data_IF_798880399046
#
_entry.id   IF_798880399046
#
_cell.length_a   1.000
_cell.length_b   1.000
_cell.length_c   1.000
_cell.angle_alpha   90.00
_cell.angle_beta   90.00
_cell.angle_gamma   90.00
#
_symmetry.space_group_name_H-M   'P 1'
#
loop_
_entity.id
_entity.type
_entity.pdbx_description
1 polymer ?
#
# COMPACT_ATOMS: atom_id res chain seq x y z
N UNK A 1 -7.09 -24.16 -2.82
CA UNK A 1 -6.89 -22.72 -3.30
C UNK A 1 -6.32 -21.74 -2.10
N UNK A 2 -7.90 -21.28 -1.82
CA UNK A 2 -7.80 -20.09 -0.75
C UNK A 2 -6.69 -19.91 0.08
N UNK A 3 -6.42 -21.15 1.18
CA UNK A 3 -5.30 -21.68 1.82
C UNK A 3 -3.79 -21.54 1.72
N UNK A 4 -3.94 -21.98 -0.37
CA UNK A 4 -2.32 -22.16 -0.88
C UNK A 4 -1.98 -20.04 -1.05
N UNK A 5 -3.06 -19.09 -1.17
CA UNK A 5 -3.02 -18.02 -1.64
C UNK A 5 -2.90 -17.50 -0.47
N UNK A 6 -3.43 -17.61 1.05
CA UNK A 6 -3.20 -17.34 2.05
C UNK A 6 -1.81 -17.52 2.42
N UNK A 7 -0.94 -18.51 2.19
CA UNK A 7 0.24 -19.03 2.99
C UNK A 7 1.09 -18.48 2.66
N UNK A 8 0.76 -18.38 0.71
CA UNK A 8 1.37 -17.31 0.07
C UNK A 8 2.01 -15.77 0.59
N UNK A 9 0.50 -15.37 0.70
CA UNK A 9 0.38 -13.87 1.33
C UNK A 9 1.21 -13.61 2.18
N UNK A 10 1.17 -14.60 3.58
CA UNK A 10 1.89 -14.72 4.47
C UNK A 10 3.23 -14.48 4.53
N UNK A 11 4.29 -15.60 3.28
CA UNK A 11 5.27 -15.77 3.57
C UNK A 11 5.66 -14.07 2.64
N UNK A 12 4.84 -13.70 0.99
CA UNK A 12 5.35 -12.54 1.15
C UNK A 12 5.48 -10.67 2.12
N UNK A 13 4.58 -11.12 2.91
CA UNK A 13 4.40 -10.50 4.20
C UNK A 13 5.38 -10.72 5.07
N UNK A 14 6.06 -11.46 5.30
CA UNK A 14 7.66 -11.75 6.27
C UNK A 14 8.64 -11.31 5.25
N UNK A 15 8.36 -11.02 3.66
CA UNK A 15 9.48 -10.41 3.14
C UNK A 15 9.36 -9.22 3.34
N UNK A 16 8.04 -8.52 2.89
CA UNK A 16 7.66 -7.01 2.96
C UNK A 16 8.18 -6.20 4.44
N UNK A 17 8.34 -7.18 5.56
CA UNK A 17 9.12 -6.82 6.79
C UNK A 17 10.25 -6.33 6.22
N UNK A 18 11.11 -7.08 5.80
CA UNK A 18 12.55 -6.80 5.71
C UNK A 18 12.11 -5.49 4.66
N UNK A 19 11.46 -5.15 3.85
CA UNK A 19 11.04 -4.33 2.97
C UNK A 19 11.32 -2.60 3.74
N UNK A 20 10.04 -2.75 4.69
CA UNK A 20 9.81 -1.69 5.71
C UNK A 20 10.92 -1.42 6.47
N UNK A 21 11.69 -2.35 6.93
CA UNK A 21 12.94 -1.70 7.95
C UNK A 21 14.29 -1.30 6.88
N UNK A 22 14.36 -2.02 6.17
CA UNK A 22 15.91 -1.42 5.04
C UNK A 22 15.62 -0.61 4.34
N UNK A 23 14.71 -0.81 3.47
CA UNK A 23 14.40 0.25 2.23
C UNK A 23 14.13 1.57 2.27
N UNK A 24 13.78 2.60 3.81
CA UNK A 24 14.71 3.93 4.40
C UNK A 24 15.74 4.04 4.68
N UNK A 25 16.39 2.99 5.19
CA UNK A 25 17.87 3.41 4.94
C UNK A 25 19.03 2.72 4.52
N UNK A 26 18.79 2.45 3.38
CA UNK A 26 19.12 2.76 2.07
C UNK A 26 20.05 0.92 1.64
N UNK A 27 19.56 0.15 3.24
CA UNK A 27 20.18 -1.02 3.15
C UNK A 27 19.67 -2.01 1.92
N UNK A 28 20.46 -2.92 1.46
CA UNK A 28 20.04 -3.97 0.83
C UNK A 28 18.41 -5.45 1.19
N UNK A 29 17.41 -4.76 0.39
CA UNK A 29 16.60 -5.89 1.01
C UNK A 29 16.90 -7.75 0.50
N UNK A 30 18.08 -7.80 -0.30
CA UNK A 30 18.40 -9.60 -0.59
C UNK A 30 19.24 -9.72 0.46
N UNK A 31 20.52 -9.03 0.94
CA UNK A 31 21.67 -9.70 1.68
C UNK A 31 21.98 -8.12 3.17
N UNK A 32 22.47 -8.87 3.52
CA UNK A 32 22.00 -9.96 4.72
C UNK A 32 20.79 -10.98 5.02
N UNK A 33 21.00 -12.30 5.25
CA UNK A 33 19.98 -12.65 6.15
C UNK A 33 19.71 -11.59 7.05
N UNK A 34 17.68 -12.12 7.53
CA UNK A 34 17.23 -11.40 8.40
C UNK A 34 17.94 -11.47 9.44
N UNK A 35 18.37 -10.83 10.58
CA UNK A 35 18.75 -10.68 11.86
C UNK A 35 17.75 -9.72 13.00
N UNK A 36 17.99 -10.29 14.32
CA UNK A 36 17.72 -9.44 15.10
C UNK A 36 17.79 -8.30 15.15
N UNK A 37 16.90 -7.04 15.66
CA UNK A 37 17.30 -5.61 15.64
C UNK A 37 17.98 -5.55 17.01
N UNK A 38 17.90 -6.18 18.10
CA UNK A 38 18.56 -5.88 18.81
C UNK A 38 19.87 -6.89 19.22
N UNK A 39 20.46 -7.84 19.07
CA UNK A 39 21.43 -8.47 18.93
C UNK A 39 22.20 -8.98 17.81
N UNK A 40 21.35 -8.66 16.41
CA UNK A 40 22.26 -8.46 15.50
C UNK A 40 22.31 -10.25 15.19
N UNK A 41 22.31 -11.43 15.91
CA UNK A 41 21.93 -12.09 15.44
C UNK A 41 21.25 -12.80 14.37
N UNK A 42 21.64 -13.76 13.31
CA UNK A 42 20.80 -14.17 12.11
C UNK A 42 19.64 -14.89 12.62
N UNK A 43 18.52 -14.45 11.94
CA UNK A 43 17.46 -16.04 12.79
C UNK A 43 17.10 -16.70 11.75
N UNK A 44 16.85 -18.14 12.26
CA UNK A 44 16.85 -19.24 11.88
C UNK A 44 15.40 -19.10 10.97
N UNK A 45 15.11 -19.99 9.89
CA UNK A 45 14.11 -19.97 9.08
C UNK A 45 13.20 -20.53 9.73
N UNK A 46 13.14 -21.34 10.80
CA UNK A 46 11.47 -21.36 11.67
C UNK A 46 11.31 -21.15 12.39
N UNK A 47 12.26 -19.31 12.88
CA UNK A 47 11.95 -18.07 13.82
C UNK A 47 11.57 -17.05 12.68
N UNK A 48 11.52 -18.05 11.19
CA UNK A 48 10.89 -16.45 10.56
C UNK A 48 9.84 -17.09 9.84
N UNK A 49 8.87 -18.33 10.52
CA UNK A 49 7.82 -18.59 9.92
C UNK A 49 6.58 -17.67 9.96
N UNK A 50 5.92 -17.36 9.45
CA UNK A 50 4.97 -16.06 9.17
C UNK A 50 3.90 -16.82 9.78
N UNK A 51 3.18 -15.18 10.48
CA UNK A 51 2.43 -15.52 11.82
C UNK A 51 2.38 -16.49 12.92
N UNK A 52 3.31 -17.92 12.86
CA UNK A 52 3.31 -18.95 13.99
C UNK A 52 4.67 -18.78 14.56
N UNK A 53 5.40 -17.80 14.11
CA UNK A 53 6.84 -17.50 15.01
C UNK A 53 6.87 -16.77 16.14
N UNK A 54 6.01 -15.60 15.93
CA UNK A 54 6.04 -14.36 16.83
C UNK A 54 4.52 -14.98 17.80
N UNK A 55 4.22 -16.13 17.80
CA UNK A 55 3.04 -16.48 18.93
C UNK A 55 4.01 -17.82 19.46
N UNK A 56 4.49 -18.38 18.66
CA UNK A 56 5.64 -19.33 19.46
C UNK A 56 6.71 -18.83 20.59
N UNK A 57 7.10 -17.87 19.94
CA UNK A 57 8.26 -17.00 20.89
C UNK A 57 7.43 -15.93 21.76
N UNK A 58 6.20 -16.06 22.08
CA UNK A 58 5.17 -14.81 22.69
C UNK A 58 6.21 -13.70 22.75
N UNK A 59 6.28 -13.47 21.37
CA UNK A 59 6.48 -11.72 21.17
C UNK A 59 8.22 -11.41 21.63
N UNK A 60 9.09 -12.43 21.67
CA UNK A 60 10.43 -12.24 22.41
C UNK A 60 11.49 -13.20 21.53
N UNK A 61 12.84 -12.57 21.39
CA UNK A 61 13.93 -13.09 20.59
C UNK A 61 13.96 -13.89 21.12
N UNK A 62 14.64 -15.42 20.64
CA UNK A 62 15.07 -16.87 21.06
C UNK A 62 15.98 -16.48 22.16
N UNK A 63 17.23 -15.76 21.66
CA UNK A 63 18.31 -15.42 21.80
C UNK A 63 18.39 -13.96 22.96
N UNK A 64 18.06 -13.08 22.63
CA UNK A 64 17.93 -11.74 23.45
C UNK A 64 16.78 -11.43 24.64
N UNK A 65 15.98 -12.45 24.12
CA UNK A 65 14.48 -11.95 24.91
C UNK A 65 13.97 -10.41 24.28
N UNK A 66 14.26 -9.56 23.68
CA UNK A 66 14.02 -8.38 23.48
C UNK A 66 13.09 -8.61 22.54
N UNK A 67 11.94 -7.28 22.41
CA UNK A 67 10.71 -7.87 22.09
C UNK A 67 10.57 -7.82 20.89
N UNK A 68 9.64 -8.50 19.98
CA UNK A 68 9.57 -8.28 18.52
C UNK A 68 8.33 -7.61 18.41
N UNK A 69 8.31 -7.00 17.68
CA UNK A 69 7.42 -5.76 17.49
C UNK A 69 6.22 -6.51 16.49
N UNK A 70 4.87 -6.10 17.19
CA UNK A 70 3.53 -6.64 16.79
C UNK A 70 3.28 -6.28 15.30
N UNK A 71 3.94 -5.13 14.75
CA UNK A 71 3.83 -4.68 13.03
C UNK A 71 4.39 -5.46 12.62
N UNK A 72 5.33 -6.68 12.70
CA UNK A 72 5.49 -7.45 11.77
C UNK A 72 4.07 -8.92 11.61
N UNK A 73 3.77 -9.17 12.90
CA UNK A 73 2.37 -10.05 12.61
C UNK A 73 1.24 -9.34 11.74
N UNK A 74 0.78 -7.97 11.92
CA UNK A 74 0.29 -7.51 11.24
C UNK A 74 0.51 -7.43 9.75
N UNK A 75 1.76 -6.64 9.08
CA UNK A 75 1.74 -6.90 8.20
C UNK A 75 2.07 -8.04 7.67
N UNK A 76 2.45 -8.94 8.02
CA UNK A 76 2.11 -10.42 7.48
C UNK A 76 0.36 -11.13 7.39
N UNK A 77 -0.24 -10.22 7.99
CA UNK A 77 -1.77 -10.72 8.27
C UNK A 77 -2.17 -10.36 7.53
N UNK A 78 -2.54 -8.90 7.00
CA UNK A 78 -2.73 -7.82 6.39
C UNK A 78 -2.42 -8.19 4.91
N UNK A 79 -0.80 -8.13 4.48
CA UNK A 79 -0.55 -8.87 3.08
C UNK A 79 -1.54 -10.24 3.17
N UNK A 80 -1.52 -11.60 3.59
CA UNK A 80 -2.42 -12.53 3.78
C UNK A 80 -3.24 -12.58 3.53
N UNK A 81 -4.57 -11.62 4.28
CA UNK A 81 -5.60 -10.88 3.83
C UNK A 81 -6.01 -10.20 2.52
N UNK A 82 -5.22 -9.35 1.55
CA UNK A 82 -5.30 -8.75 1.19
C UNK A 82 -4.98 -9.66 -0.42
N UNK A 83 -3.96 -10.71 -0.12
CA UNK A 83 -4.01 -11.44 -1.30
C UNK A 83 -5.32 -12.35 -1.42
N UNK A 84 -5.95 -13.05 -0.02
CA UNK A 84 -7.10 -13.63 -0.37
C UNK A 84 -8.03 -12.72 -0.83
N UNK A 85 -8.51 -11.57 -0.60
CA UNK A 85 -9.23 -10.59 -0.90
C UNK A 85 -9.22 -10.64 -2.51
N UNK A 86 -8.64 -10.28 -3.11
CA UNK A 86 -7.97 -10.06 -4.48
C UNK A 86 -8.31 -11.45 -5.19
N UNK A 87 -7.91 -12.49 -4.40
CA UNK A 87 -8.13 -13.62 -5.27
C UNK A 87 -9.67 -13.90 -4.96
N UNK A 88 -10.33 -13.69 -4.00
CA UNK A 88 -12.01 -13.51 -4.31
C UNK A 88 -12.90 -13.32 -5.56
N UNK A 89 -11.76 -11.96 -5.78
CA UNK A 89 -13.01 -11.26 -6.85
C UNK A 89 -11.72 -11.36 -8.43
N UNK A 90 -10.91 -11.56 -8.34
CA UNK A 90 -10.08 -11.37 -9.74
C UNK A 90 -9.78 -13.01 -9.92
N UNK A 91 -9.76 -14.09 -9.33
CA UNK A 91 -9.70 -15.66 -9.15
C UNK A 91 -7.59 -15.86 -9.53
N UNK A 92 -7.44 -16.44 -10.53
CA UNK A 92 -6.00 -16.62 -10.92
C UNK A 92 -5.61 -16.30 -12.19
N UNK A 93 -5.67 -14.99 -12.26
CA UNK A 93 -6.04 -13.52 -13.27
C UNK A 93 -5.12 -12.80 -13.11
N UNK A 94 -4.13 -12.49 -14.27
CA UNK A 94 -3.11 -11.69 -14.84
C UNK A 94 -3.84 -10.48 -13.61
N UNK A 95 -4.70 -9.60 -13.81
CA UNK A 95 -5.67 -8.65 -12.85
C UNK A 95 -5.04 -9.10 -10.85
N UNK A 96 -5.09 -10.47 -10.70
CA UNK A 96 -4.88 -10.75 -9.59
C UNK A 96 -3.31 -10.72 -9.09
N UNK A 97 -2.46 -10.73 -10.39
CA UNK A 97 -0.75 -10.56 -10.39
C UNK A 97 -0.69 -9.43 -9.95
N UNK A 98 -0.71 -8.61 -11.03
CA UNK A 98 -1.06 -7.14 -10.51
C UNK A 98 -0.95 -6.33 -9.43
N UNK A 99 -2.33 -6.56 -9.19
CA UNK A 99 -3.16 -5.90 -8.14
C UNK A 99 -2.36 -6.31 -6.53
N UNK A 100 -1.92 -7.70 -6.62
CA UNK A 100 -1.07 -8.73 -5.50
C UNK A 100 0.04 -7.79 -5.50
N UNK A 101 0.80 -7.31 -6.43
CA UNK A 101 1.81 -6.78 -6.31
C UNK A 101 1.82 -5.17 -5.69
N UNK A 102 1.36 -4.57 -6.28
CA UNK A 102 0.41 -3.04 -6.30
C UNK A 102 -0.17 -3.10 -4.49
N UNK A 103 -0.78 -4.21 -4.16
CA UNK A 103 -0.77 -4.59 -2.65
C UNK A 103 0.30 -4.68 -1.78
N UNK A 104 1.05 -5.42 -2.11
CA UNK A 104 2.14 -5.22 -1.75
C UNK A 104 3.28 -3.85 -1.37
N UNK A 105 3.32 -3.42 -2.56
CA UNK A 105 4.05 -2.13 -2.48
C UNK A 105 3.11 -0.95 -1.49
N UNK A 106 1.58 -0.78 -1.71
CA UNK A 106 1.29 -0.01 -1.16
C UNK A 106 1.40 -0.49 0.99
N UNK A 107 1.21 -1.67 0.98
CA UNK A 107 1.63 -2.09 2.36
C UNK A 107 3.11 -1.82 2.81
N UNK A 108 3.96 -1.39 1.78
CA UNK A 108 5.74 -1.45 2.21
C UNK A 108 5.11 0.47 2.54
N UNK A 109 5.12 0.80 1.76
CA UNK A 109 4.54 2.22 1.58
C UNK A 109 3.75 3.19 2.70
N UNK A 110 2.91 2.54 3.32
CA UNK A 110 1.83 2.84 4.62
C UNK A 110 2.64 2.32 5.29
N UNK A 111 3.32 1.24 5.77
CA UNK A 111 4.40 1.16 6.97
C UNK A 111 4.86 2.01 7.03
N UNK A 112 6.11 2.40 5.83
CA UNK A 112 6.92 3.47 6.10
C UNK A 112 6.62 4.62 6.32
N UNK A 113 5.58 5.15 5.92
CA UNK A 113 5.07 6.49 5.91
C UNK A 113 4.73 6.68 7.53
N UNK A 114 3.99 5.19 7.81
CA UNK A 114 3.65 5.47 9.54
C UNK A 114 4.78 5.35 10.26
N UNK A 115 5.97 5.08 9.89
CA UNK A 115 6.97 4.90 11.17
C UNK A 115 8.08 6.00 10.39
N UNK A 116 7.69 7.07 9.51
CA UNK A 116 8.96 8.06 9.46
C UNK A 116 8.16 9.41 8.00
N UNK A 117 7.40 9.01 8.52
CA UNK A 117 6.29 10.05 7.73
C UNK A 117 7.02 10.90 6.18
N UNK A 118 7.35 9.38 5.15
CA UNK A 118 8.24 9.45 4.13
C UNK A 118 7.53 8.65 3.29
N UNK A 119 7.84 8.92 1.88
CA UNK A 119 6.67 7.73 1.08
C UNK A 119 8.18 7.46 -0.09
N UNK A 120 8.62 6.10 -0.27
CA UNK A 120 9.77 5.86 -0.88
C UNK A 120 9.83 6.17 -2.35
N UNK A 121 10.48 6.85 -2.91
CA UNK A 121 10.75 7.30 -4.34
C UNK A 121 10.95 5.76 -5.05
N UNK A 122 11.54 4.74 -4.31
CA UNK A 122 12.23 3.47 -5.31
C UNK A 122 10.91 2.87 -5.27
N UNK A 123 9.67 3.15 -4.76
CA UNK A 123 8.66 2.00 -5.40
C UNK A 123 7.36 3.06 -6.22
N UNK A 124 7.33 4.25 -5.67
CA UNK A 124 6.18 5.03 -6.67
C UNK A 124 6.68 5.52 -7.79
N UNK A 125 8.03 6.06 -7.97
CA UNK A 125 8.20 6.30 -9.66
C UNK A 125 8.45 4.91 -10.62
N UNK A 126 9.28 4.11 -9.93
CA UNK A 126 8.94 2.72 -10.95
C UNK A 126 7.34 2.93 -11.32
N UNK A 127 6.58 2.14 -10.28
CA UNK A 127 6.06 2.02 -10.08
C UNK A 127 4.74 2.97 -11.00
N UNK A 128 4.84 4.18 -11.02
CA UNK A 128 3.77 4.55 -12.61
C UNK A 128 4.48 4.18 -13.69
N UNK A 129 5.65 4.16 -13.95
CA UNK A 129 6.09 3.51 -15.87
C UNK A 129 5.55 2.39 -15.38
N UNK A 130 5.49 1.73 -14.48
CA UNK A 130 5.19 0.07 -14.84
C UNK A 130 3.56 0.00 -14.81
N UNK A 131 2.87 0.78 -14.42
CA UNK A 131 1.19 1.28 -14.54
C UNK A 131 0.92 1.08 -15.70
N UNK A 132 1.78 2.32 -16.26
CA UNK A 132 1.52 2.78 -17.40
C UNK A 132 1.88 1.46 -18.58
N UNK A 133 3.00 1.04 -18.59
CA UNK A 133 3.43 -0.11 -19.26
C UNK A 133 2.55 -1.39 -19.18
N UNK A 134 1.94 -2.10 -18.00
CA UNK A 134 1.24 -2.65 -17.85
C UNK A 134 0.00 -2.60 -18.63
N UNK A 135 -0.86 -1.29 -17.96
CA UNK A 135 -1.85 -0.86 -19.43
C UNK A 135 -1.61 -1.06 -20.63
N UNK A 136 -0.76 -0.92 -21.56
CA UNK A 136 -0.45 -1.19 -22.80
C UNK A 136 -0.43 -2.71 -23.17
N UNK A 137 0.22 -3.62 -22.21
CA UNK A 137 0.34 -5.15 -22.12
C UNK A 137 -1.18 -5.41 -22.01
N UNK A 138 -1.66 -5.45 -21.18
CA UNK A 138 -3.02 -5.84 -20.31
C UNK A 138 -3.79 -4.57 -20.76
N UNK A 139 -4.75 -3.97 -21.70
CA UNK A 139 -5.75 -3.53 -21.60
C UNK A 139 -7.22 -4.23 -20.98
N UNK A 140 -7.18 -4.99 -20.30
CA UNK A 140 -8.09 -5.09 -19.43
C UNK A 140 -7.82 -4.30 -17.93
N UNK A 141 -6.70 -4.39 -17.52
CA UNK A 141 -6.38 -3.50 -16.01
C UNK A 141 -6.91 -2.04 -16.34
N UNK A 142 -7.79 -1.25 -17.24
CA UNK A 142 -8.11 -0.44 -17.63
C UNK A 142 -9.61 -0.58 -17.87
N UNK A 143 -10.38 -1.60 -18.21
CA UNK A 143 -12.03 -2.23 -18.57
C UNK A 143 -11.57 -1.58 -20.11
N UNK A 144 -10.37 -2.03 -20.94
CA UNK A 144 -10.54 -1.20 -22.54
C UNK A 144 -10.11 -2.83 -22.78
N UNK A 145 -10.53 -2.93 -24.36
CA UNK A 145 -10.34 -4.10 -24.90
C UNK A 145 -8.74 -3.48 -25.95
N UNK A 146 -9.06 -2.33 -26.61
CA UNK A 146 -7.97 -2.01 -27.25
C UNK A 146 -6.63 -1.00 -26.30
N UNK A 147 -5.72 -1.02 -26.91
CA UNK A 147 -4.45 -0.86 -25.97
C UNK A 147 -3.69 0.97 -26.42
N UNK A 148 -4.82 1.58 -27.38
CA UNK A 148 -4.47 3.15 -26.98
C UNK A 148 -5.18 3.51 -26.15
N UNK A 149 -6.80 2.49 -26.17
CA UNK A 149 -7.70 3.64 -24.86
C UNK A 149 -6.89 3.15 -23.11
N UNK A 150 -6.38 2.27 -23.38
CA UNK A 150 -6.07 1.62 -22.00
C UNK A 150 -4.88 2.71 -21.50
N UNK A 151 -3.64 2.64 -22.45
CA UNK A 151 -2.66 3.86 -22.20
C UNK A 151 -3.40 5.41 -21.85
N UNK A 152 -4.58 5.55 -22.74
CA UNK A 152 -4.53 6.88 -22.18
C UNK A 152 -5.35 7.12 -20.85
N UNK A 153 -6.39 5.93 -20.75
CA UNK A 153 -6.75 5.39 -19.28
C UNK A 153 -5.91 5.76 -17.78
N UNK A 154 -4.70 5.04 -18.31
CA UNK A 154 -3.79 5.11 -17.18
C UNK A 154 -3.18 6.22 -17.30
N UNK A 155 -3.04 6.97 -18.03
CA UNK A 155 -2.32 8.65 -18.21
C UNK A 155 -2.77 9.17 -17.37
N UNK A 156 -4.35 9.55 -18.21
CA UNK A 156 -5.25 10.36 -17.41
C UNK A 156 -5.52 10.49 -15.78
N UNK A 157 -5.54 8.78 -15.08
CA UNK A 157 -5.95 8.24 -14.09
C UNK A 157 -4.19 8.94 -13.55
N UNK A 158 -3.24 8.82 -13.70
CA UNK A 158 -1.66 9.29 -13.23
C UNK A 158 -2.22 11.32 -13.35
N UNK A 159 -2.35 11.62 -14.23
CA UNK A 159 -2.57 13.15 -13.95
C UNK A 159 -3.49 13.52 -13.56
N UNK A 160 -4.29 12.63 -13.26
CA UNK A 160 -6.07 12.97 -12.55
C UNK A 160 -5.58 13.53 -11.00
N UNK A 161 -4.54 11.82 -10.69
CA UNK A 161 -4.72 11.31 -9.46
C UNK A 161 -3.84 12.22 -8.23
N UNK A 162 -2.13 12.62 -9.62
CA UNK A 162 -1.68 13.62 -8.94
C UNK A 162 -1.75 14.69 -9.02
N UNK A 163 -2.47 15.61 -9.93
CA UNK A 163 -2.89 16.52 -9.86
C UNK A 163 -3.97 17.28 -8.74
N UNK A 164 -4.81 15.92 -8.79
CA UNK A 164 -5.44 16.24 -7.70
C UNK A 164 -4.91 16.52 -6.13
N UNK A 165 -3.89 16.11 -5.95
CA UNK A 165 -3.23 16.19 -4.97
C UNK A 165 -2.34 17.25 -4.48
N UNK A 166 -1.65 17.58 -5.95
CA UNK A 166 -1.41 18.58 -6.14
C UNK A 166 -2.02 20.47 -6.31
N UNK A 167 -2.97 20.23 -6.80
CA UNK A 167 -3.61 21.33 -6.87
C UNK A 167 -4.16 21.37 -5.21
N UNK A 168 -4.91 20.59 -4.53
CA UNK A 168 -5.19 20.44 -2.66
C UNK A 168 -4.25 21.08 -2.32
N UNK A 169 -2.93 20.92 -2.43
CA UNK A 169 -1.64 21.17 -1.87
C UNK A 169 -1.38 22.67 -2.32
N UNK A 170 -1.16 23.07 -3.67
CA UNK A 170 -1.47 24.57 -4.01
C UNK A 170 -2.02 25.38 -3.15
N UNK A 171 -3.76 25.12 -3.10
CA UNK A 171 -4.79 25.63 -2.48
C UNK A 171 -4.63 26.39 -1.30
N UNK A 172 -4.90 24.78 -0.95
CA UNK A 172 -4.35 24.75 1.06
C UNK A 172 -3.04 25.49 1.54
N UNK A 173 -1.92 25.79 0.95
CA UNK A 173 -0.88 26.44 0.75
C UNK A 173 -1.35 28.03 0.84
N UNK A 174 -1.98 28.78 -0.28
CA UNK A 174 -2.50 29.31 -0.38
C UNK A 174 -3.76 30.34 0.68
N UNK A 175 -4.40 29.34 0.90
CA UNK A 175 -5.46 29.87 2.03
C UNK A 175 -4.89 29.50 3.80
N UNK A 176 -4.09 28.59 3.96
CA UNK A 176 -3.57 28.47 5.06
C UNK A 176 -2.32 28.64 5.16
N UNK A 177 -1.44 29.54 4.40
CA UNK A 177 -0.09 29.62 4.14
C UNK A 177 0.78 28.49 5.11
N UNK A 178 -0.07 27.12 5.08
CA UNK A 178 1.19 26.35 5.67
C UNK A 178 0.75 24.98 4.80
N UNK A 179 2.25 24.09 4.08
CA UNK A 179 2.26 23.23 3.55
C UNK A 179 0.82 21.96 3.71
N UNK A 180 -0.24 22.30 3.19
CA UNK A 180 -1.24 21.14 2.99
C UNK A 180 -1.02 19.42 2.87
N UNK A 181 -0.19 19.03 1.92
CA UNK A 181 0.27 17.91 1.97
C UNK A 181 1.30 17.76 1.12
N UNK A 182 2.25 16.49 1.56
CA UNK A 182 3.37 16.21 0.63
C UNK A 182 3.71 15.94 -0.38
N UNK A 183 4.97 16.09 -0.88
CA UNK A 183 5.25 15.69 -2.40
C UNK A 183 4.98 14.04 -2.77
N UNK A 184 5.37 13.08 -1.58
CA UNK A 184 5.10 11.70 -1.47
C UNK A 184 3.45 11.65 -1.25
N UNK A 185 2.79 12.02 -1.43
CA UNK A 185 1.12 11.75 -1.79
C UNK A 185 0.82 12.24 -2.71
N UNK A 186 1.65 13.50 -3.44
CA UNK A 186 1.08 13.44 -4.91
C UNK A 186 2.07 11.97 -5.91
N UNK A 187 2.82 12.01 -5.70
CA UNK A 187 3.53 10.38 -6.34
C UNK A 187 2.98 9.36 -5.89
N UNK A 188 2.61 9.03 -4.41
CA UNK A 188 1.97 7.86 -4.54
C UNK A 188 0.51 7.79 -5.47
N UNK A 189 -0.46 8.84 -5.35
CA UNK A 189 -1.78 9.01 -5.88
C UNK A 189 -1.53 8.96 -7.82
N UNK A 190 -0.43 9.78 -8.28
CA UNK A 190 -0.10 9.81 -9.33
C UNK A 190 0.29 7.71 -9.84
N UNK A 191 1.06 7.49 -9.23
CA UNK A 191 1.40 5.78 -9.33
C UNK A 191 -0.27 5.13 -8.82
N UNK A 192 -1.03 5.38 -8.28
CA UNK A 192 -2.18 4.70 -7.94
C UNK A 192 -3.25 4.90 -9.10
N UNK A 193 -3.25 5.87 -9.76
CA UNK A 193 -4.12 6.56 -10.93
C UNK A 193 -3.44 5.61 -12.33
N UNK A 194 -2.20 5.55 -12.40
CA UNK A 194 -1.64 4.61 -13.55
C UNK A 194 -2.25 3.45 -13.49
N UNK A 195 -2.35 2.77 -12.15
CA UNK A 195 -2.84 1.21 -12.21
C UNK A 195 -4.48 1.28 -12.04
N UNK A 196 -5.35 2.26 -11.87
CA UNK A 196 -6.36 2.01 -11.04
C UNK A 196 -7.16 2.85 -11.70
N UNK A 197 -7.16 3.52 -13.27
CA UNK A 197 -7.57 4.95 -14.21
C UNK A 197 -8.07 5.58 -13.22
N UNK A 198 -8.75 6.59 -13.97
CA UNK A 198 -9.34 7.93 -13.82
C UNK A 198 -10.48 7.73 -12.89
N UNK A 199 -11.11 6.81 -12.72
CA UNK A 199 -12.59 6.92 -11.96
C UNK A 199 -12.58 6.10 -10.45
N UNK A 200 -11.76 5.38 -10.50
CA UNK A 200 -11.50 4.68 -9.59
C UNK A 200 -10.53 5.57 -8.68
N UNK A 201 -9.15 6.15 -9.26
CA UNK A 201 -8.51 7.18 -8.15
C UNK A 201 -9.41 8.36 -8.09
N UNK A 202 -10.04 8.85 -8.68
CA UNK A 202 -10.74 9.98 -8.45
C UNK A 202 -12.35 9.45 -6.69
N UNK A 203 -12.48 8.43 -7.45
CA UNK A 203 -12.88 7.41 -5.80
C UNK A 203 -12.33 7.16 -4.72
N UNK A 204 -11.01 7.24 -5.06
CA UNK A 204 -9.73 6.64 -4.07
C UNK A 204 -9.54 8.52 -2.92
N UNK A 205 -9.62 9.26 -4.26
CA UNK A 205 -9.30 10.50 -3.40
C UNK A 205 -10.14 11.24 -2.42
N UNK A 206 -11.62 10.81 -2.67
CA UNK A 206 -12.48 10.68 -1.63
C UNK A 206 -12.76 10.31 -0.78
N UNK A 207 -12.36 9.24 -0.88
CA UNK A 207 -12.56 8.10 0.65
C UNK A 207 -11.21 8.20 1.03
N UNK A 208 -10.30 8.92 1.04
CA UNK A 208 -8.91 8.53 1.70
C UNK A 208 -9.46 9.25 2.89
N UNK A 209 -10.08 10.96 2.78
CA UNK A 209 -10.20 11.91 3.78
C UNK A 209 -11.09 11.20 4.92
N UNK A 210 -12.08 10.03 4.53
CA UNK A 210 -12.82 9.93 5.39
C UNK A 210 -11.70 8.76 6.10
N UNK A 211 -11.15 8.16 5.66
CA UNK A 211 -10.37 6.56 6.48
C UNK A 211 -9.65 7.59 7.45
N UNK A 212 -8.96 8.49 6.74
CA UNK A 212 -8.20 9.98 8.01
C UNK A 212 -8.86 10.33 9.13
N UNK A 213 -10.15 10.85 8.72
CA UNK A 213 -10.90 11.41 9.59
C UNK A 213 -11.25 10.35 11.11
N UNK A 214 -12.08 9.15 10.57
CA UNK A 214 -12.04 7.91 11.77
C UNK A 214 -10.98 7.71 12.40
N UNK A 215 -9.64 7.74 11.50
CA UNK A 215 -8.57 7.24 12.70
C UNK A 215 -7.80 8.69 13.13
N UNK A 216 -7.71 9.41 12.29
CA UNK A 216 -7.58 10.66 13.28
C UNK A 216 -8.11 11.33 14.22
N UNK A 217 -9.82 11.36 14.55
CA UNK A 217 -10.58 11.20 15.85
C UNK A 217 -10.10 10.57 16.38
N UNK A 218 -10.04 9.49 16.35
CA UNK A 218 -9.92 8.22 17.11
C UNK A 218 -8.23 8.15 17.73
N UNK A 219 -6.82 9.06 17.41
CA UNK A 219 -5.74 9.36 17.55
C UNK A 219 -5.84 10.51 18.25
N UNK A 220 -6.18 11.33 17.74
CA UNK A 220 -6.43 12.76 18.87
C UNK A 220 -7.54 12.84 20.00
N UNK A 221 -8.27 11.98 20.30
CA UNK A 221 -9.11 11.17 21.27
C UNK A 221 -7.72 11.08 22.31
N UNK A 222 -6.70 10.00 22.00
CA UNK A 222 -6.41 9.51 22.76
C UNK A 222 -5.06 9.90 23.22
N UNK A 223 -3.97 10.78 22.24
CA UNK A 223 -2.73 11.14 21.85
C UNK A 223 -2.42 12.35 21.89
N UNK A 224 -3.50 13.11 21.58
CA UNK A 224 -3.38 14.36 21.19
C UNK A 224 -2.09 14.93 20.15
N UNK A 225 -2.06 14.18 19.23
CA UNK A 225 -0.77 14.62 18.52
C UNK A 225 -1.34 14.71 17.09
N UNK A 226 -0.62 15.79 16.75
CA UNK A 226 -1.53 17.02 15.72
C UNK A 226 -1.23 16.17 14.06
N UNK A 227 0.11 15.52 13.87
CA UNK A 227 0.37 15.17 12.62
C UNK A 227 0.36 13.67 12.25
N UNK A 228 -0.08 13.07 11.45
CA UNK A 228 -0.82 11.89 10.99
C UNK A 228 -0.39 11.59 9.78
N UNK A 229 0.37 10.55 9.42
CA UNK A 229 0.58 10.31 8.02
C UNK A 229 -0.82 9.68 7.25
N UNK A 230 -0.60 10.21 6.02
CA UNK A 230 -1.89 10.44 5.08
C UNK A 230 -1.41 9.39 3.85
N UNK A 231 -0.33 8.90 3.96
CA UNK A 231 -0.41 7.72 3.03
C UNK A 231 -0.91 6.32 3.30
N UNK A 232 -0.91 6.08 4.17
CA UNK A 232 -1.71 4.70 4.88
C UNK A 232 -3.07 4.61 4.90
N UNK A 233 -3.93 6.01 4.74
CA UNK A 233 -5.49 6.15 4.02
C UNK A 233 -5.70 6.30 2.98
N UNK A 234 -4.92 6.96 1.53
CA UNK A 234 -4.39 6.65 0.87
C UNK A 234 -4.94 5.18 0.33
N UNK A 235 -3.29 4.47 0.93
CA UNK A 235 -3.42 2.99 0.15
C UNK A 235 -4.77 2.11 0.73
N UNK A 236 -5.40 2.78 1.56
CA UNK A 236 -6.52 1.75 2.43
C UNK A 236 -7.70 1.84 1.32
N UNK A 237 -7.34 3.46 1.21
CA UNK A 237 -8.83 3.95 0.20
C UNK A 237 -8.79 2.99 -1.29
N UNK A 238 -7.60 3.29 -1.76
CA UNK A 238 -7.38 2.39 -3.06
C UNK A 238 -7.68 1.14 -2.94
N UNK A 239 -7.32 0.11 -2.32
CA UNK A 239 -7.96 -1.14 -1.76
C UNK A 239 -9.05 -1.13 -1.96
N UNK A 240 -9.80 -0.24 -0.87
CA UNK A 240 -11.00 -0.36 -1.03
C UNK A 240 -11.79 0.37 -2.79
N UNK A 241 -11.42 1.33 -3.19
CA UNK A 241 -11.91 1.74 -4.09
C UNK A 241 -11.55 0.26 -5.30
N UNK A 242 -10.16 -0.16 -5.35
CA UNK A 242 -10.37 -1.56 -6.16
C UNK A 242 -11.20 -2.95 -5.93
N UNK A 243 -11.37 -3.14 -4.85
CA UNK A 243 -12.44 -4.53 -4.24
C UNK A 243 -13.93 -3.68 -4.68
N UNK A 244 -14.00 -2.93 -4.34
CA UNK A 244 -15.83 -2.31 -4.50
C UNK A 244 -16.36 -1.22 -5.04
N UNK A 245 -15.05 -0.95 -6.14
CA UNK A 245 -15.26 1.00 -6.50
C UNK A 245 -16.46 1.17 -7.35
N UNK A 246 -16.32 -0.30 -8.40
CA UNK A 246 -17.31 -0.23 -9.75
C UNK A 246 -18.86 -0.03 -8.92
N UNK A 247 -19.00 -1.26 -7.42
CA UNK A 247 -20.34 -1.14 -7.42
C UNK A 247 -20.68 -0.04 -6.69
N UNK A 248 -19.78 0.88 -6.00
CA UNK A 248 -20.07 1.67 -5.89
C UNK A 248 -20.06 3.19 -6.07
N UNK A 249 -19.44 3.18 -7.86
CA UNK A 249 -19.72 3.75 -8.31
C UNK A 249 -21.01 3.98 -8.87
N UNK A 250 -21.56 2.73 -9.41
CA UNK A 250 -22.70 2.19 -9.95
C UNK A 250 -24.15 2.61 -9.07
N UNK A 251 -23.94 2.30 -7.53
CA UNK A 251 -25.08 2.77 -6.66
C UNK A 251 -24.90 4.32 -6.62
N UNK A 252 -23.74 5.36 -7.19
CA UNK A 252 -23.93 6.76 -6.74
C UNK A 252 -24.55 7.10 -8.37
N UNK A 253 -24.02 6.19 -9.12
CA UNK A 253 -24.58 7.26 -10.83
C UNK A 253 -25.72 6.73 -11.45
N UNK A 254 -26.05 5.13 -10.96
CA UNK A 254 -27.15 4.81 -11.56
C UNK A 254 -28.18 4.48 -10.24
N UNK A 255 -28.62 4.87 -9.79
CA UNK A 255 -30.08 5.12 -8.72
C UNK A 255 -30.76 6.00 -8.79
#
# INVERSE_FOLDING_TARGET
>A
MSTIVFMVGAIVGSFLNVCIYRMPKGESVVMPRSHCTACNKTIPWYDNLPLLSILFLKGKCRFCKGRISVLYFLVELLTALAFLGLFSIFGLSVKFVVYTILACALIVVSFIDFKIQEIPDEITLPGMVIGVALAFVFPELMSQRERIPAILGSLTGLFAGGGMIYLMGVIGKMLFRKDAMGGGDVKLMAMLGAFLGWRLIVLTFFLAPFFGAVVGIAVKLKTKEDLIPYGPHLSLAAIVALLWGENILNWIFFR
#
